data_IF_448470899891
#
_entry.id   IF_448470899891
#
_cell.length_a   1.000
_cell.length_b   1.000
_cell.length_c   1.000
_cell.angle_alpha   90.00
_cell.angle_beta   90.00
_cell.angle_gamma   90.00
#
_symmetry.space_group_name_H-M   'P 1'
#
loop_
_entity.id
_entity.type
_entity.pdbx_description
1 polymer ?
#
# COMPACT_ATOMS: atom_id res chain seq x y z
N UNK A 1 -25.74 9.52 -3.26
CA UNK A 1 -24.50 10.12 -2.53
C UNK A 1 -23.78 9.07 -2.03
N UNK A 2 -23.03 8.72 -2.30
CA UNK A 2 -22.04 7.61 -0.93
C UNK A 2 -20.99 8.25 -0.18
N UNK A 3 -21.52 8.15 1.31
CA UNK A 3 -20.66 8.72 2.13
C UNK A 3 -18.82 7.89 2.35
N UNK A 4 -18.01 9.01 1.88
CA UNK A 4 -17.27 8.72 2.00
C UNK A 4 -16.04 7.99 2.93
N UNK A 5 -17.02 7.49 4.25
CA UNK A 5 -16.82 6.74 5.39
C UNK A 5 -16.35 5.30 4.91
N UNK A 6 -17.38 5.07 4.41
CA UNK A 6 -17.78 3.27 3.80
C UNK A 6 -16.79 3.25 3.45
N UNK A 7 -15.54 4.08 2.42
CA UNK A 7 -14.58 3.70 1.96
C UNK A 7 -13.14 3.40 2.66
N UNK A 8 -13.49 3.78 4.18
CA UNK A 8 -12.28 3.46 5.13
C UNK A 8 -12.66 1.74 5.62
N UNK A 9 -11.90 1.09 5.45
CA UNK A 9 -12.60 -0.71 5.55
C UNK A 9 -11.37 -0.90 7.02
N UNK A 10 -11.92 -1.54 7.59
CA UNK A 10 -11.59 -2.06 9.05
C UNK A 10 -12.31 -3.23 9.47
N UNK A 11 -13.16 -3.92 8.47
CA UNK A 11 -13.94 -5.11 8.60
C UNK A 11 -13.28 -6.27 8.20
N UNK A 12 -13.44 -7.61 8.50
CA UNK A 12 -13.23 -8.66 8.03
C UNK A 12 -13.06 -9.06 6.70
N UNK A 13 -14.15 -8.64 6.13
CA UNK A 13 -14.68 -9.36 4.76
C UNK A 13 -14.26 -8.21 3.94
N UNK A 14 -13.91 -6.69 4.10
CA UNK A 14 -13.41 -5.46 3.54
C UNK A 14 -11.94 -6.15 3.42
N UNK A 15 -11.74 -6.52 4.05
CA UNK A 15 -9.84 -6.73 4.31
C UNK A 15 -9.54 -7.79 3.31
N UNK A 16 -10.51 -9.17 3.77
CA UNK A 16 -10.24 -9.98 2.49
C UNK A 16 -10.71 -9.47 1.17
N UNK A 17 -11.59 -9.23 0.74
CA UNK A 17 -11.76 -8.72 -0.30
C UNK A 17 -11.09 -7.88 -1.38
N UNK A 18 -10.02 -6.99 -0.28
CA UNK A 18 -9.12 -6.61 -0.80
C UNK A 18 -7.63 -7.21 -0.81
N UNK A 19 -7.50 -7.89 -0.11
CA UNK A 19 -6.05 -9.28 -0.18
C UNK A 19 -6.62 -10.01 -1.19
N UNK A 20 -7.60 -10.29 -1.61
CA UNK A 20 -8.03 -11.26 -2.63
C UNK A 20 -7.89 -11.15 -3.79
N UNK A 21 -8.59 -9.63 -4.20
CA UNK A 21 -8.98 -9.25 -5.43
C UNK A 21 -7.18 -8.48 -5.81
N UNK A 22 -6.50 -8.30 -5.52
CA UNK A 22 -5.20 -7.17 -5.51
C UNK A 22 -4.02 -8.33 -6.16
N UNK A 23 -3.51 -7.29 -7.12
CA UNK A 23 -2.57 -8.38 -7.62
C UNK A 23 -1.10 -7.55 -7.64
N UNK A 24 -1.28 -6.26 -7.64
CA UNK A 24 -0.04 -4.85 -7.95
C UNK A 24 0.33 -4.62 -6.41
N UNK A 25 1.15 -4.31 -5.72
CA UNK A 25 1.47 -3.36 -4.63
C UNK A 25 2.59 -2.60 -5.32
N UNK A 26 2.33 -1.00 -4.99
CA UNK A 26 3.72 -0.52 -4.53
C UNK A 26 3.64 -0.37 -3.47
N UNK A 27 4.83 0.07 -2.75
CA UNK A 27 5.56 -0.19 -1.78
C UNK A 27 6.46 0.70 -1.65
N UNK A 28 5.80 1.87 -0.89
CA UNK A 28 6.23 3.12 -0.96
C UNK A 28 7.27 3.54 0.66
N UNK A 29 8.48 3.56 0.63
CA UNK A 29 9.38 3.40 1.91
C UNK A 29 9.98 2.02 1.67
N UNK A 30 9.94 1.16 0.55
CA UNK A 30 11.00 -0.08 0.37
C UNK A 30 12.23 -0.21 0.99
N UNK A 31 12.70 -1.05 1.57
CA UNK A 31 13.79 -1.00 2.34
C UNK A 31 14.90 -2.34 1.80
N UNK A 32 16.40 -1.92 1.94
CA UNK A 32 17.37 -3.48 1.45
C UNK A 32 17.17 -4.29 2.97
N UNK A 33 17.07 -3.98 4.04
CA UNK A 33 17.57 -4.30 5.01
C UNK A 33 16.50 -5.72 5.32
N UNK A 34 16.35 -6.72 5.36
CA UNK A 34 15.77 -8.22 5.46
C UNK A 34 15.15 -8.07 6.53
N UNK A 35 15.71 -7.57 8.28
CA UNK A 35 14.44 -7.27 9.06
C UNK A 35 13.97 -5.90 9.23
N UNK A 36 13.66 -5.51 7.91
CA UNK A 36 12.84 -4.44 8.39
C UNK A 36 11.62 -4.84 7.44
N UNK A 37 10.34 -4.46 8.28
CA UNK A 37 9.05 -5.04 7.63
C UNK A 37 9.05 -3.93 6.01
N UNK A 38 9.46 -2.83 5.52
CA UNK A 38 9.18 -2.58 4.39
C UNK A 38 10.25 -3.43 3.22
N UNK A 39 10.83 -4.32 4.13
CA UNK A 39 11.57 -5.71 2.91
C UNK A 39 10.28 -6.74 3.16
N UNK A 40 10.49 -7.28 4.56
CA UNK A 40 10.10 -8.77 4.65
C UNK A 40 8.77 -8.34 4.18
N UNK A 41 7.64 -7.63 4.43
CA UNK A 41 6.19 -7.91 3.92
C UNK A 41 5.98 -8.08 2.85
N UNK A 42 6.66 -6.97 2.06
CA UNK A 42 7.24 -7.16 0.47
C UNK A 42 7.05 -8.72 0.01
N UNK A 43 8.30 -9.17 0.29
CA UNK A 43 8.27 -10.74 -0.01
C UNK A 43 7.49 -11.50 0.44
N UNK A 44 7.03 -11.36 1.75
CA UNK A 44 5.92 -12.23 1.76
C UNK A 44 4.66 -12.13 0.93
N UNK A 45 4.57 -11.39 0.41
CA UNK A 45 3.48 -10.99 -0.41
C UNK A 45 4.35 -11.22 -2.06
N UNK A 46 5.30 -11.24 -2.16
CA UNK A 46 5.73 -11.92 -3.57
C UNK A 46 5.38 -13.26 -3.83
N UNK A 47 6.00 -13.92 -2.44
CA UNK A 47 5.50 -15.28 -2.79
C UNK A 47 3.83 -15.52 -2.67
N UNK A 48 3.35 -14.89 -2.24
CA UNK A 48 1.93 -15.50 -2.10
C UNK A 48 1.52 -14.94 -3.80
N UNK A 49 2.10 -14.59 -4.49
CA UNK A 49 2.24 -14.27 -5.95
C UNK A 49 1.09 -12.66 -6.17
N UNK A 50 1.67 -11.62 -5.82
CA UNK A 50 1.42 -10.31 -5.87
C UNK A 50 2.76 -9.86 -6.89
N UNK A 51 2.69 -8.70 -7.33
CA UNK A 51 3.54 -8.11 -8.05
C UNK A 51 3.97 -7.26 -7.42
N UNK A 52 5.01 -6.88 -6.85
CA UNK A 52 5.69 -5.77 -5.90
C UNK A 52 6.39 -4.72 -6.55
N UNK A 53 5.93 -3.43 -6.72
CA UNK A 53 6.88 -2.39 -6.97
C UNK A 53 7.49 -1.49 -6.14
N UNK A 54 8.47 -1.37 -5.78
CA UNK A 54 9.25 -0.29 -4.82
C UNK A 54 9.09 0.72 -5.33
N UNK A 55 9.03 1.37 -4.03
CA UNK A 55 9.53 3.08 -4.06
C UNK A 55 10.01 3.52 -3.13
N UNK A 56 11.02 4.08 -3.32
CA UNK A 56 11.82 4.67 -2.22
C UNK A 56 13.03 5.51 -2.93
N UNK A 57 13.61 6.91 -3.02
CA UNK A 57 14.87 7.56 -3.60
C UNK A 57 15.83 7.32 -3.21
N UNK A 58 15.91 6.49 -1.62
CA UNK A 58 17.39 5.89 -1.38
C UNK A 58 17.51 4.70 -2.00
N UNK A 59 16.78 3.91 -2.50
CA UNK A 59 17.24 2.50 -3.48
C UNK A 59 16.54 2.54 -4.36
N UNK A 60 16.52 3.84 -5.17
CA UNK A 60 16.11 4.26 -6.41
C UNK A 60 17.32 3.58 -7.41
N UNK A 61 16.49 2.56 -8.28
CA UNK A 61 17.60 2.08 -9.50
C UNK A 61 18.22 0.29 -8.77
N UNK A 62 17.58 -0.24 -7.76
CA UNK A 62 18.06 -1.25 -6.90
C UNK A 62 16.59 -2.15 -7.03
N UNK A 63 17.14 -3.88 -7.63
CA UNK A 63 16.50 -4.57 -8.06
C UNK A 63 15.55 -5.09 -6.68
N UNK A 64 14.25 -5.32 -5.90
CA UNK A 64 13.84 -5.30 -4.74
C UNK A 64 12.46 -6.02 -5.29
N UNK A 65 12.44 -7.32 -4.65
CA UNK A 65 11.39 -8.20 -4.77
C UNK A 65 11.20 -7.94 -6.60
N UNK A 66 12.06 -8.30 -7.35
CA UNK A 66 11.75 -8.68 -8.96
C UNK A 66 11.61 -7.58 -9.84
N UNK A 67 11.71 -6.80 -9.57
CA UNK A 67 11.04 -5.10 -9.84
C UNK A 67 12.25 -3.90 -9.63
N UNK A 68 12.79 -3.33 -10.60
CA UNK A 68 13.56 -1.95 -10.49
C UNK A 68 12.71 -1.26 -9.70
N UNK A 69 13.12 -0.67 -8.20
CA UNK A 69 12.92 0.45 -7.51
C UNK A 69 12.97 1.93 -7.85
N UNK A 70 11.48 2.65 -8.22
CA UNK A 70 11.63 3.69 -8.50
C UNK A 70 11.67 5.00 -7.21
N UNK A 71 12.28 6.25 -7.20
CA UNK A 71 11.82 7.02 -6.54
C UNK A 71 10.79 7.95 -5.89
N UNK A 72 9.53 7.87 -7.08
CA UNK A 72 8.13 8.38 -6.51
C UNK A 72 7.65 7.77 -7.32
N UNK A 73 5.94 7.75 -6.95
CA UNK A 73 4.71 7.22 -7.57
C UNK A 73 4.96 7.48 -9.11
N UNK A 74 5.44 8.80 -9.45
CA UNK A 74 4.65 9.02 -10.79
C UNK A 74 5.64 8.49 -11.80
N UNK A 75 6.35 7.80 -11.15
CA UNK A 75 7.83 6.93 -11.93
C UNK A 75 7.15 5.66 -12.52
N UNK A 76 6.35 5.40 -12.15
CA UNK A 76 5.59 3.98 -12.36
C UNK A 76 4.72 3.78 -13.38
N UNK A 77 4.98 2.57 -14.44
CA UNK A 77 4.67 3.31 -16.02
C UNK A 77 3.01 2.71 -15.87
N UNK A 78 2.50 2.75 -14.97
CA UNK A 78 0.92 2.15 -14.86
C UNK A 78 0.36 2.36 -13.24
N UNK A 79 -0.83 2.03 -13.70
CA UNK A 79 -1.79 1.84 -12.26
C UNK A 79 -1.52 1.20 -11.70
N UNK A 80 -1.46 0.54 -9.93
CA UNK A 80 -1.20 0.01 -9.36
C UNK A 80 -2.62 -0.23 -8.45
N UNK A 81 -3.11 -1.73 -8.19
CA UNK A 81 -4.11 -2.06 -6.89
C UNK A 81 -4.16 -1.21 -5.78
N UNK A 82 -2.83 -1.72 -5.05
CA UNK A 82 -2.66 -1.23 -3.85
C UNK A 82 -1.80 -0.55 -3.74
N UNK A 83 -1.55 0.79 -2.85
CA UNK A 83 -0.26 1.53 -2.53
C UNK A 83 -0.16 0.97 -1.23
N UNK A 84 0.86 0.38 -0.33
CA UNK A 84 1.10 0.40 0.86
C UNK A 84 2.10 0.91 1.24
N UNK A 85 2.05 1.95 2.54
CA UNK A 85 2.98 3.02 3.18
C UNK A 85 3.59 2.51 3.91
N UNK A 86 4.97 2.71 4.19
CA UNK A 86 5.52 2.83 5.08
C UNK A 86 6.52 3.94 5.60
N UNK A 87 5.60 4.75 5.53
CA UNK A 87 6.29 6.16 5.95
C UNK A 87 5.62 6.75 7.64
N UNK A 88 6.42 7.63 8.14
CA UNK A 88 5.58 7.95 9.38
C UNK A 88 4.37 9.25 9.20
N UNK A 89 3.89 8.77 10.38
CA UNK A 89 2.27 9.23 10.29
C UNK A 89 2.21 10.80 9.11
N UNK A 90 3.14 12.06 10.32
CA UNK A 90 3.27 13.03 9.73
C UNK A 90 3.49 13.11 8.09
N UNK A 91 4.30 12.44 7.31
CA UNK A 91 3.99 12.26 6.05
C UNK A 91 3.06 11.98 5.00
N UNK A 92 2.12 11.32 6.04
CA UNK A 92 1.07 10.83 5.17
C UNK A 92 0.14 11.65 4.36
N UNK A 93 -0.28 12.72 4.41
CA UNK A 93 -1.05 14.21 4.22
C UNK A 93 -0.61 14.61 2.43
N UNK A 94 1.08 15.04 2.91
CA UNK A 94 2.07 14.70 1.86
C UNK A 94 1.77 13.69 0.63
N UNK A 95 1.75 12.91 0.92
CA UNK A 95 1.81 11.30 0.04
C UNK A 95 0.27 11.28 -0.70
N UNK A 96 -0.97 11.66 0.06
CA UNK A 96 -1.82 11.60 -0.19
C UNK A 96 -2.55 12.54 -1.09
N UNK A 97 -1.18 13.66 -1.09
CA UNK A 97 -1.63 14.92 -2.33
C UNK A 97 -0.74 14.47 -3.81
N UNK A 98 -0.03 13.39 -3.58
CA UNK A 98 1.25 12.83 -4.67
C UNK A 98 0.10 11.26 -5.20
N UNK A 99 -0.30 11.07 -4.41
CA UNK A 99 -1.40 9.83 -4.80
C UNK A 99 -2.72 10.23 -5.60
N UNK A 100 -3.03 11.55 -5.44
CA UNK A 100 -4.42 12.30 -5.77
C UNK A 100 -3.60 12.91 -7.45
N UNK A 101 -2.34 13.29 -7.16
CA UNK A 101 -2.08 13.89 -8.68
C UNK A 101 -1.40 13.08 -9.52
N UNK A 102 -1.31 12.12 -9.09
CA UNK A 102 -1.57 10.92 -10.19
C UNK A 102 -2.55 10.56 -11.51
N UNK A 103 -1.77 9.99 -12.91
CA UNK A 103 -2.32 10.36 -13.89
C UNK A 103 -4.42 8.96 -13.72
N UNK A 104 -3.51 8.21 -12.74
CA UNK A 104 -4.60 7.06 -12.45
C UNK A 104 -4.73 7.00 -10.65
N UNK A 105 -5.78 6.17 -10.12
CA UNK A 105 -6.06 5.73 -8.92
C UNK A 105 -6.23 4.19 -8.61
N UNK A 106 -5.19 4.52 -7.65
CA UNK A 106 -5.22 2.58 -7.12
C UNK A 106 -6.30 2.27 -6.10
N UNK A 107 -6.61 1.25 -6.25
CA UNK A 107 -8.39 0.73 -5.56
C UNK A 107 -7.63 1.03 -4.09
N UNK A 108 -6.90 1.03 -3.57
CA UNK A 108 -6.85 0.69 -2.32
C UNK A 108 -5.34 1.78 -1.53
N UNK A 109 -5.47 2.13 -0.76
CA UNK A 109 -3.89 2.85 0.32
C UNK A 109 -4.22 2.37 1.08
N UNK A 110 -3.02 1.64 1.58
CA UNK A 110 -2.73 0.77 2.53
C UNK A 110 -1.70 1.26 3.72
N UNK A 111 -2.39 2.11 4.74
CA UNK A 111 -1.53 2.64 6.08
C UNK A 111 -0.65 1.09 6.52
N UNK A 112 0.24 0.78 6.99
CA UNK A 112 0.85 -0.29 7.81
C UNK A 112 0.78 -0.03 9.10
N UNK A 113 0.97 -1.28 9.54
CA UNK A 113 0.82 -1.21 11.52
C UNK A 113 1.83 0.11 12.41
N UNK A 114 1.16 0.62 13.16
CA UNK A 114 1.47 1.54 13.77
C UNK A 114 1.26 3.20 12.92
N UNK A 115 0.43 3.37 11.27
CA UNK A 115 1.07 4.30 10.91
C UNK A 115 -0.64 4.52 10.83
N UNK A 116 -1.03 5.88 11.01
CA UNK A 116 -2.32 6.26 11.01
C UNK A 116 -2.18 7.86 10.60
N UNK A 117 -3.50 8.42 9.80
CA UNK A 117 -3.37 10.05 9.26
C UNK A 117 -4.90 9.94 9.12
N UNK A 118 -5.77 10.53 9.89
CA UNK A 118 -7.01 10.73 10.06
C UNK A 118 -7.32 11.59 8.42
N UNK A 119 -6.63 13.06 8.67
CA UNK A 119 -6.89 13.69 7.70
C UNK A 119 -6.41 12.98 6.00
N UNK A 120 -5.35 12.39 5.85
CA UNK A 120 -5.25 11.36 4.76
C UNK A 120 -5.92 10.70 4.44
N UNK A 121 -6.57 10.17 5.35
CA UNK A 121 -7.06 9.02 4.72
C UNK A 121 -8.42 9.74 4.61
N UNK A 122 -9.03 10.03 5.07
CA UNK A 122 -10.26 11.03 4.73
C UNK A 122 -10.07 11.91 3.32
N UNK A 123 -9.56 12.09 3.13
CA UNK A 123 -8.77 12.88 1.61
C UNK A 123 -8.45 11.63 0.82
N UNK A 124 -8.19 10.37 0.91
CA UNK A 124 -8.15 9.51 -0.32
C UNK A 124 -9.70 9.04 -0.53
N UNK A 125 -10.39 8.68 0.83
CA UNK A 125 -11.35 8.47 0.83
C UNK A 125 -12.34 8.91 -0.21
N UNK A 126 -12.43 10.28 0.19
CA UNK A 126 -13.72 11.25 -0.62
C UNK A 126 -13.23 11.15 -1.88
N UNK A 127 -12.01 10.80 -2.38
CA UNK A 127 -11.64 10.48 -3.80
C UNK A 127 -12.35 9.77 -4.30
N UNK A 128 -12.85 8.33 -3.71
CA UNK A 128 -13.14 7.66 -4.06
C UNK A 128 -12.23 6.26 -3.61
N UNK A 129 -11.18 6.07 -3.43
CA UNK A 129 -10.15 5.44 -2.55
C UNK A 129 -10.39 4.24 -1.10
N UNK A 130 -10.43 2.99 -1.42
CA UNK A 130 -10.16 2.69 -0.48
C UNK A 130 -9.34 2.68 0.75
N UNK A 131 -9.03 2.75 1.79
CA UNK A 131 -8.30 2.87 2.88
C UNK A 131 -8.37 1.79 4.04
N UNK A 132 -6.97 1.55 4.03
CA UNK A 132 -6.96 0.87 5.62
C UNK A 132 -5.60 1.34 6.22
N UNK A 133 -5.79 1.73 7.60
CA UNK A 133 -5.10 1.99 8.10
C UNK A 133 -4.42 1.09 9.40
N UNK A 134 -3.47 1.47 10.18
CA UNK A 134 -2.90 0.55 11.28
C UNK A 134 -2.80 -0.91 11.29
N UNK A 135 -2.68 -1.40 9.70
CA UNK A 135 -2.54 -2.94 10.11
C UNK A 135 -1.41 -2.91 8.82
N UNK A 136 -0.73 -4.16 8.90
CA UNK A 136 -0.10 -5.08 8.56
C UNK A 136 -0.09 -6.60 7.52
N UNK A 137 -0.33 -6.25 6.25
CA UNK A 137 -0.70 -7.06 5.17
C UNK A 137 -0.67 -8.08 5.37
N UNK A 138 0.82 -8.92 5.96
CA UNK A 138 1.30 -10.32 6.09
C UNK A 138 0.36 -10.89 7.24
N UNK A 139 0.11 -10.47 8.07
CA UNK A 139 -0.43 -11.14 9.21
C UNK A 139 -2.07 -10.83 9.03
N UNK A 140 -2.57 -9.85 8.37
CA UNK A 140 -3.74 -10.13 7.53
C UNK A 140 -4.12 -10.63 6.29
N UNK A 141 -2.97 -11.15 5.58
CA UNK A 141 -3.20 -11.97 4.33
C UNK A 141 -3.09 -13.53 5.33
N UNK A 142 -2.18 -13.82 6.06
CA UNK A 142 -2.33 -15.35 6.69
C UNK A 142 -3.81 -15.30 7.68
N UNK A 143 -4.46 -14.38 8.68
CA UNK A 143 -5.50 -14.43 8.76
C UNK A 143 -7.03 -14.88 8.16
N UNK A 144 -6.26 -14.06 7.04
CA UNK A 144 -8.21 -14.16 6.25
C UNK A 144 -7.80 -15.01 5.15
N UNK A 145 -7.15 -15.25 4.79
CA UNK A 145 -6.85 -15.94 3.26
C UNK A 145 -5.98 -17.40 3.74
N UNK A 146 -5.89 -17.40 4.57
CA UNK A 146 -5.44 -18.92 5.26
C UNK A 146 -3.69 -18.90 4.84
N UNK A 147 -3.07 -19.69 5.50
CA UNK A 147 -1.83 -20.14 5.26
C UNK A 147 -2.34 -21.49 4.98
N UNK A 148 -2.76 -21.94 4.11
CA UNK A 148 -3.38 -23.07 3.36
C UNK A 148 -1.85 -24.08 2.97
#
# INVERSE_FOLDING_TARGET
MTDWRTNLIDDDAGLAAILRDARTVAVVGAKTGTGEPSHYVPAYLRERGYRILPVNPKVAGQRLHGAAAVARLAELSGPVDVIEIFRRPEYLPGHADEILALPWRPKVVWFQLGIRNAAAAEQLARAGIRVVQDRCMMPEHRRLLGAA
#
